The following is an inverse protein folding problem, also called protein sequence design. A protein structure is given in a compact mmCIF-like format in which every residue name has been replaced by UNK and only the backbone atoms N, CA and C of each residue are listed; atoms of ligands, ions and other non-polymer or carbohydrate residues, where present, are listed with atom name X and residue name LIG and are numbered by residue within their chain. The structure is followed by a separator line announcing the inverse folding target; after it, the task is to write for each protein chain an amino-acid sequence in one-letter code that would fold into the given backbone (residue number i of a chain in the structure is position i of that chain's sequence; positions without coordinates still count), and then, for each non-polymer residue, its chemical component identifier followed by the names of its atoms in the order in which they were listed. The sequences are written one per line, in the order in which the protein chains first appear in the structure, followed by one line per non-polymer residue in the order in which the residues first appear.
data_IF_664234262716
#
_entry.id   IF_664234262716
#
_cell.length_a   1.000
_cell.length_b   1.000
_cell.length_c   1.000
_cell.angle_alpha   90.00
_cell.angle_beta   90.00
_cell.angle_gamma   90.00
#
_symmetry.space_group_name_H-M   'P 1'
#
loop_
_entity.id
_entity.type
_entity.pdbx_description
1 polymer ?
#
# COMPACT_ATOMS: atom_id res chain seq x y z
N UNK A 1 -11.57 13.41 -18.09
CA UNK A 1 -11.10 12.38 -17.14
C UNK A 1 -10.03 11.92 -18.23
N UNK A 2 -8.74 11.96 -18.06
CA UNK A 2 -7.99 11.21 -18.69
C UNK A 2 -7.39 10.03 -17.58
N UNK A 3 -7.54 8.82 -18.60
CA UNK A 3 -7.04 8.01 -17.56
C UNK A 3 -6.20 7.18 -17.28
N UNK A 4 -5.41 7.33 -18.59
CA UNK A 4 -3.67 7.39 -18.62
C UNK A 4 -2.73 8.19 -17.62
N UNK A 5 -3.35 9.18 -18.15
CA UNK A 5 -2.20 10.49 -16.99
C UNK A 5 -3.14 9.96 -15.34
N UNK A 6 -3.73 9.49 -15.42
CA UNK A 6 -3.94 9.07 -13.84
C UNK A 6 -3.70 8.27 -13.73
N UNK A 7 -3.87 6.48 -14.48
CA UNK A 7 -2.86 5.84 -14.15
C UNK A 7 -1.14 5.81 -13.74
N UNK A 8 -0.35 6.81 -14.96
CA UNK A 8 0.67 6.95 -14.20
C UNK A 8 0.86 7.46 -13.24
N UNK A 9 -0.39 8.72 -12.72
CA UNK A 9 0.18 9.40 -11.45
C UNK A 9 -0.08 8.47 -9.90
N UNK A 10 -0.84 7.70 -10.58
CA UNK A 10 -1.71 6.69 -8.89
C UNK A 10 -0.96 5.42 -9.32
N UNK A 11 -0.72 4.68 -10.46
CA UNK A 11 -0.52 3.62 -10.01
C UNK A 11 0.91 3.18 -9.46
N UNK A 12 2.28 3.83 -9.35
CA UNK A 12 2.83 3.65 -8.81
C UNK A 12 3.02 3.56 -7.17
N UNK A 13 2.13 4.81 -6.94
CA UNK A 13 1.83 4.63 -5.31
C UNK A 13 1.09 3.86 -4.81
N UNK A 14 -0.10 3.57 -5.16
CA UNK A 14 -1.19 2.43 -5.13
C UNK A 14 -0.54 0.98 -5.26
N UNK A 15 0.64 0.57 -6.11
CA UNK A 15 1.76 -0.68 -5.92
C UNK A 15 2.53 -0.28 -4.82
N UNK A 16 3.04 0.37 -4.62
CA UNK A 16 3.67 0.49 -3.40
C UNK A 16 3.13 0.46 -1.91
N UNK A 17 1.54 1.33 -1.80
CA UNK A 17 0.76 0.78 -0.39
C UNK A 17 0.40 -0.67 -0.51
N UNK A 18 -0.32 -1.38 -1.59
CA UNK A 18 -0.29 -2.42 -1.68
C UNK A 18 0.78 -3.46 -1.46
N UNK A 19 1.62 -3.21 -1.74
CA UNK A 19 3.17 -3.77 -0.81
C UNK A 19 3.65 -3.85 0.62
N UNK A 20 3.34 -2.14 0.77
CA UNK A 20 3.11 -1.98 2.25
C UNK A 20 2.67 -2.75 3.11
N UNK A 21 1.36 -3.41 2.91
CA UNK A 21 0.29 -3.60 3.55
C UNK A 21 -0.32 -5.00 3.21
N UNK A 22 1.24 -5.50 3.02
CA UNK A 22 1.77 -7.33 2.98
C UNK A 22 1.47 -8.20 1.61
N UNK A 23 0.79 -7.72 0.39
CA UNK A 23 0.67 -8.27 -1.01
C UNK A 23 2.24 -7.95 -1.49
N UNK A 24 2.67 -9.21 -2.55
CA UNK A 24 3.86 -9.20 -2.78
C UNK A 24 3.85 -8.32 -4.15
N UNK A 25 4.47 -8.16 -4.53
CA UNK A 25 4.67 -7.02 -5.87
C UNK A 25 3.87 -7.85 -7.13
N UNK A 26 3.65 -9.09 -7.49
CA UNK A 26 2.80 -9.06 -8.34
C UNK A 26 1.79 -9.19 -8.15
N UNK A 27 0.90 -9.69 -6.82
CA UNK A 27 -0.49 -9.46 -6.59
C UNK A 27 -0.97 -8.12 -6.33
N UNK A 28 -0.03 -6.99 -6.09
CA UNK A 28 -0.01 -5.57 -5.61
C UNK A 28 -0.26 -4.98 -7.58
N UNK A 29 0.22 -5.40 -8.44
CA UNK A 29 -0.30 -5.21 -9.87
C UNK A 29 -1.08 -5.52 -10.23
N UNK A 30 -1.69 -7.04 -10.03
CA UNK A 30 -2.73 -7.47 -10.59
C UNK A 30 -4.13 -7.05 -9.99
N UNK A 31 -3.78 -6.29 -8.67
CA UNK A 31 -4.71 -5.44 -7.67
C UNK A 31 -4.96 -3.80 -8.35
N UNK A 32 -3.92 -3.43 -9.03
CA UNK A 32 -3.92 -2.24 -9.15
C UNK A 32 -4.38 -2.59 -11.19
N UNK A 33 -4.24 -3.66 -11.43
CA UNK A 33 -4.68 -3.26 -12.88
C UNK A 33 -6.31 -3.42 -12.65
N UNK A 34 -6.88 -4.49 -12.01
CA UNK A 34 -7.96 -4.69 -11.71
C UNK A 34 -8.88 -3.67 -10.92
N UNK A 35 -7.89 -2.50 -10.14
CA UNK A 35 -8.62 -1.02 -9.78
C UNK A 35 -8.64 -0.25 -11.01
N UNK A 36 -7.85 -0.42 -11.66
CA UNK A 36 -8.27 0.57 -12.67
C UNK A 36 -9.35 -0.22 -14.31
N UNK A 37 -9.60 -0.99 -14.43
CA UNK A 37 -10.39 -1.37 -15.14
C UNK A 37 -11.48 -1.61 -14.50
N UNK A 38 -11.51 -1.52 -13.31
CA UNK A 38 -13.24 -1.18 -12.51
C UNK A 38 -13.77 0.56 -12.76
N UNK A 39 -12.63 0.98 -12.56
CA UNK A 39 -12.56 2.89 -12.98
C UNK A 39 -12.61 2.91 -14.13
N UNK A 40 -12.37 2.34 -14.81
CA UNK A 40 -12.63 2.41 -16.60
C UNK A 40 -14.20 2.11 -16.71
N UNK A 41 -14.56 0.87 -16.72
CA UNK A 41 -15.88 1.15 -16.53
C UNK A 41 -16.83 1.51 -16.03
N UNK A 42 -16.16 2.79 -14.88
CA UNK A 42 -17.41 3.63 -14.39
C UNK A 42 -17.02 5.02 -15.02
N UNK A 43 -16.13 5.35 -15.78
CA UNK A 43 -15.59 6.09 -16.23
C UNK A 43 -16.82 7.54 -16.11
N UNK A 44 -17.62 7.14 -16.99
CA UNK A 44 -19.33 7.53 -17.50
C UNK A 44 -20.04 8.29 -16.25
N UNK A 45 -19.71 7.73 -15.55
CA UNK A 45 -20.47 8.05 -14.00
C UNK A 45 -19.55 9.14 -13.29
N UNK A 46 -18.00 8.80 -13.19
CA UNK A 46 -17.08 9.69 -12.79
C UNK A 46 -16.94 10.79 -12.76
N UNK A 47 -17.28 11.99 -11.89
CA UNK A 47 -17.17 13.28 -12.34
C UNK A 47 -15.53 13.41 -12.49
N UNK A 48 -15.14 15.04 -13.28
CA UNK A 48 -14.30 15.11 -13.70
C UNK A 48 -13.02 15.83 -11.95
N UNK A 49 -13.01 15.34 -11.20
CA UNK A 49 -12.33 15.07 -10.16
C UNK A 49 -11.03 14.32 -9.85
N UNK A 50 -10.14 14.61 -10.22
CA UNK A 50 -8.80 13.84 -10.06
C UNK A 50 -8.70 13.35 -8.66
N UNK A 51 -9.13 14.32 -7.77
CA UNK A 51 -8.76 13.58 -6.08
C UNK A 51 -9.27 13.01 -5.76
N UNK A 52 -10.99 13.37 -5.93
CA UNK A 52 -11.84 12.14 -6.12
C UNK A 52 -11.97 10.81 -6.32
N UNK A 53 -10.80 10.39 -7.92
CA UNK A 53 -11.01 9.07 -8.49
C UNK A 53 -9.69 8.73 -8.25
N UNK A 54 -8.86 9.63 -7.11
CA UNK A 54 -7.33 8.74 -6.38
C UNK A 54 -7.96 8.32 -5.46
N UNK A 55 -8.90 8.90 -3.83
CA UNK A 55 -9.49 8.21 -3.14
C UNK A 55 -10.39 7.20 -3.67
N UNK A 56 -10.81 7.04 -4.92
CA UNK A 56 -11.82 5.66 -4.98
C UNK A 56 -11.14 5.10 -5.54
N UNK A 57 -9.38 4.91 -6.05
CA UNK A 57 -8.92 3.80 -6.43
C UNK A 57 -8.03 3.33 -5.58
N UNK A 58 -8.13 3.97 -3.85
CA UNK A 58 -7.48 3.47 -2.78
C UNK A 58 -8.58 2.41 -2.16
N UNK A 59 -9.95 2.93 -2.43
CA UNK A 59 -10.64 2.02 -2.00
C UNK A 59 -11.13 0.98 -2.49
N UNK A 60 -11.18 1.09 -3.88
CA UNK A 60 -11.12 -0.28 -4.43
C UNK A 60 -9.74 -1.11 -4.72
N UNK A 61 -8.82 -0.47 -4.68
CA UNK A 61 -7.67 -1.86 -4.11
C UNK A 61 -7.47 -2.14 -2.64
N UNK A 62 -8.49 -1.78 -1.73
CA UNK A 62 -8.67 -2.28 -0.62
C UNK A 62 -9.47 -3.32 -0.45
N UNK A 63 -10.65 -2.71 -1.03
CA UNK A 63 -11.50 -3.48 -1.41
C UNK A 63 -11.57 -5.17 -1.95
N UNK A 64 -10.66 -5.07 -3.03
CA UNK A 64 -10.08 -6.13 -3.82
C UNK A 64 -8.63 -6.83 -3.12
N UNK A 65 -7.92 -6.21 -2.21
CA UNK A 65 -7.19 -6.69 -1.25
C UNK A 65 -7.98 -7.60 -0.24
N UNK A 66 -8.81 -6.74 0.20
CA UNK A 66 -9.49 -7.95 1.21
C UNK A 66 -10.69 -8.94 0.81
N UNK A 67 -10.94 -9.12 -0.57
CA UNK A 67 -11.52 -10.27 -0.91
C UNK A 67 -10.68 -11.00 -1.50
N UNK A 68 -9.37 -10.72 -1.78
CA UNK A 68 -8.68 -11.78 -2.19
C UNK A 68 -7.79 -12.57 -0.82
N UNK A 69 -7.36 -11.81 0.36
CA UNK A 69 -6.97 -12.32 1.34
C UNK A 69 -8.39 -13.69 2.27
N UNK A 70 -9.52 -13.03 1.89
CA UNK A 70 -10.33 -14.08 1.93
C UNK A 70 -10.61 -15.31 1.53
N UNK A 71 -10.63 -14.76 -0.03
CA UNK A 71 -10.81 -16.31 -0.58
C UNK A 71 -9.51 -16.77 -0.31
N UNK A 72 -8.37 -16.40 -0.48
CA UNK A 72 -6.91 -17.26 -0.23
C UNK A 72 -7.00 -17.88 0.99
N UNK A 73 -7.75 -17.55 2.43
CA UNK A 73 -8.32 -18.24 3.66
C UNK A 73 -9.02 -19.10 3.14
N UNK A 74 -9.47 -19.33 2.63
CA UNK A 74 -10.40 -20.56 2.24
C UNK A 74 -9.85 -21.31 1.49
N UNK A 75 -9.06 -21.02 0.96
CA UNK A 75 -8.02 -22.01 -0.39
C UNK A 75 -6.79 -22.41 0.40
N UNK A 76 -6.68 -21.83 1.69
CA UNK A 76 -5.27 -22.11 2.70
C UNK A 76 -5.82 -23.28 3.44
N UNK A 77 -6.96 -24.21 3.34
CA UNK A 77 -6.79 -25.60 4.26
C UNK A 77 -6.66 -26.23 3.51
N UNK A 78 -5.92 -25.77 2.06
CA UNK A 78 -4.96 -26.92 1.31
C UNK A 78 -4.13 -26.72 1.00
N UNK A 79 -2.57 -27.12 1.20
CA UNK A 79 -0.92 -26.19 0.58
C UNK A 79 -0.86 -25.18 1.91
N UNK A 80 0.16 -25.74 2.73
CA UNK A 80 1.87 -25.54 2.90
C UNK A 80 2.07 -24.91 1.78
N UNK A 81 3.27 -24.51 1.61
CA UNK A 81 4.38 -23.72 0.74
C UNK A 81 4.25 -22.85 -0.58
N UNK A 82 4.52 -21.58 -0.38
CA UNK A 82 5.58 -20.98 -1.40
C UNK A 82 5.84 -19.93 -0.43
N UNK A 83 7.06 -19.65 0.01
CA UNK A 83 8.30 -18.70 0.12
C UNK A 83 8.88 -18.39 -1.33
N UNK A 84 8.89 -17.62 -2.14
CA UNK A 84 9.37 -17.02 -2.72
C UNK A 84 9.70 -15.24 -3.65
N UNK A 85 10.42 -14.60 -3.92
CA UNK A 85 10.62 -13.72 -4.68
C UNK A 85 9.82 -12.05 -4.60
N UNK A 86 10.80 -11.53 -3.79
CA UNK A 86 10.40 -10.22 -4.02
C UNK A 86 11.15 -9.95 -5.44
N UNK A 87 10.33 -9.99 -6.32
CA UNK A 87 10.77 -9.20 -7.59
C UNK A 87 11.43 -7.65 -7.90
N UNK A 88 12.54 -7.49 -7.10
CA UNK A 88 13.05 -6.22 -7.66
C UNK A 88 12.76 -5.75 -9.00
N UNK A 89 11.62 -4.65 -9.43
CA UNK A 89 12.17 -3.70 -10.42
C UNK A 89 12.98 -2.38 -10.23
N UNK A 90 14.36 -2.71 -10.23
CA UNK A 90 15.06 -1.78 -10.30
C UNK A 90 14.80 -0.49 -11.07
N UNK A 91 15.41 1.08 -11.32
CA UNK A 91 15.64 1.76 -11.78
C UNK A 91 17.07 1.76 -12.09
N UNK A 92 18.29 2.10 -13.00
CA UNK A 92 19.19 2.36 -13.21
C UNK A 92 20.71 1.80 -12.28
N UNK A 93 21.63 1.38 -12.69
CA UNK A 93 22.53 0.92 -12.09
C UNK A 93 23.56 1.99 -11.18
N UNK A 94 23.17 1.71 -9.72
CA UNK A 94 23.84 2.26 -8.80
C UNK A 94 25.19 1.09 -8.11
N UNK A 95 26.07 1.79 -8.10
CA UNK A 95 27.70 0.73 -7.35
C UNK A 95 26.52 -0.10 -6.58
N UNK A 96 27.24 -1.77 -6.44
CA UNK A 96 27.05 -2.58 -5.87
C UNK A 96 26.69 -2.73 -4.24
N UNK A 97 27.82 -1.49 -3.72
CA UNK A 97 27.34 -1.46 -2.07
C UNK A 97 26.37 -0.34 -2.12
N UNK A 98 25.78 0.75 -2.91
CA UNK A 98 24.29 1.25 -2.98
C UNK A 98 23.35 0.49 -3.13
N UNK A 99 23.36 -0.71 -3.63
CA UNK A 99 22.44 -1.41 -4.32
C UNK A 99 21.80 -2.23 -2.99
N UNK A 100 23.36 -3.39 -2.30
CA UNK A 100 23.16 -3.84 -1.15
C UNK A 100 22.78 -3.42 0.15
N UNK A 101 23.07 -1.62 0.45
CA UNK A 101 22.24 -1.37 1.51
C UNK A 101 20.90 -0.42 1.11
N UNK A 102 20.58 -0.12 0.08
CA UNK A 102 19.17 -0.02 -0.70
C UNK A 102 18.66 -1.23 -0.14
N UNK A 103 18.76 -2.67 -0.39
CA UNK A 103 18.14 -3.59 -0.58
C UNK A 103 17.37 -4.14 0.83
N UNK A 104 18.44 -4.00 1.50
CA UNK A 104 18.75 -4.10 2.92
C UNK A 104 17.61 -3.13 3.93
N UNK A 105 17.69 -1.86 3.50
CA UNK A 105 16.93 -0.99 4.22
C UNK A 105 15.20 -1.50 3.83
N UNK A 106 15.19 -1.73 2.61
CA UNK A 106 14.04 -1.74 2.05
C UNK A 106 13.17 -3.54 2.57
N UNK A 107 14.03 -4.14 2.76
CA UNK A 107 13.99 -5.78 3.48
C UNK A 107 13.37 -5.58 5.40
N UNK A 108 14.61 -4.33 6.07
CA UNK A 108 13.86 -3.60 7.56
C UNK A 108 12.64 -3.26 7.32
N UNK A 109 12.62 -2.47 6.40
CA UNK A 109 11.43 -2.08 6.54
C UNK A 109 10.00 -2.26 6.27
N UNK A 110 10.48 -3.25 5.40
CA UNK A 110 9.11 -4.27 5.05
C UNK A 110 8.59 -5.64 6.56
N UNK A 111 9.75 -5.86 6.91
CA UNK A 111 9.90 -6.17 7.95
C UNK A 111 8.92 -5.53 9.31
N UNK A 112 9.43 -4.19 9.35
CA UNK A 112 8.96 -3.45 10.41
C UNK A 112 7.79 -3.19 9.87
N UNK A 113 7.52 -2.42 9.16
CA UNK A 113 5.72 -2.63 8.86
C UNK A 113 5.07 -4.42 8.92
N UNK A 114 5.35 -5.38 8.97
CA UNK A 114 4.81 -6.70 9.29
C UNK A 114 4.51 -6.83 10.51
N UNK A 115 5.28 -6.33 11.14
CA UNK A 115 5.89 -6.36 12.84
C UNK A 115 4.68 -5.02 13.62
N UNK A 116 3.88 -4.03 12.67
CA UNK A 116 2.54 -3.55 12.97
C UNK A 116 1.92 -4.13 12.84
N UNK A 117 0.75 -3.86 13.98
CA UNK A 117 -0.92 -4.47 14.00
C UNK A 117 -0.98 -3.48 13.06
N UNK A 118 -2.15 -4.64 12.17
CA UNK A 118 -2.77 -4.16 10.85
C UNK A 118 -3.28 -2.99 10.92
N UNK A 119 -4.62 -2.79 11.85
CA UNK A 119 -5.16 -1.25 12.12
C UNK A 119 -4.18 -0.22 12.09
N UNK A 120 -3.05 -0.32 12.71
CA UNK A 120 -1.65 0.82 12.63
C UNK A 120 -1.03 0.91 11.44
N UNK A 121 -0.68 0.00 10.93
CA UNK A 121 -0.06 -0.39 9.50
C UNK A 121 -1.18 0.32 8.33
N UNK A 122 -2.64 0.19 8.25
CA UNK A 122 -3.20 0.35 7.12
C UNK A 122 -3.38 1.87 7.48
N UNK A 123 -3.64 2.42 8.45
CA UNK A 123 -3.84 4.29 8.92
C UNK A 123 -2.29 4.83 8.16
N UNK A 124 -1.02 3.88 8.83
CA UNK A 124 -0.11 5.22 8.65
C UNK A 124 0.41 4.65 6.49
N UNK A 125 0.02 3.85 6.39
CA UNK A 125 0.41 3.51 4.68
C UNK A 125 -0.70 4.53 4.02
N UNK A 126 -1.61 4.02 3.73
CA UNK A 126 -2.71 5.44 3.31
C UNK A 126 -2.01 6.68 3.69
N UNK A 127 -1.59 7.29 4.90
CA UNK A 127 -1.42 8.68 5.43
C UNK A 127 0.26 8.41 4.39
N UNK A 128 0.95 8.09 4.32
CA UNK A 128 2.23 8.51 3.75
C UNK A 128 2.33 7.76 2.63
N UNK A 129 1.82 6.44 2.12
CA UNK A 129 2.45 6.30 0.86
C UNK A 129 1.34 6.58 -0.36
N UNK A 130 0.12 6.33 0.45
CA UNK A 130 -1.36 7.15 -0.36
C UNK A 130 -1.59 8.32 -0.72
N UNK A 131 -0.76 9.33 0.54
CA UNK A 131 -0.78 10.76 0.45
C UNK A 131 -2.25 10.69 0.61
N UNK A 132 -3.12 10.11 1.42
CA UNK A 132 -4.37 10.31 1.79
C UNK A 132 -4.20 11.65 2.76
N UNK A 133 -5.23 12.35 2.79
CA UNK A 133 -5.72 13.02 3.74
C UNK A 133 -6.29 12.30 5.15
N UNK A 134 -6.49 12.70 6.50
CA UNK A 134 -7.09 11.78 7.27
C UNK A 134 -8.53 11.90 7.13
N UNK A 135 -8.95 12.77 7.10
CA UNK A 135 -10.43 12.88 6.28
C UNK A 135 -10.35 11.43 5.87
N UNK A 136 -9.93 12.29 4.40
CA UNK A 136 -10.33 10.49 3.22
C UNK A 136 -10.07 9.11 4.41
N UNK A 137 -9.03 9.01 4.92
CA UNK A 137 -9.02 7.87 5.36
C UNK A 137 -9.99 7.65 6.66
N UNK A 138 -10.38 8.19 7.48
CA UNK A 138 -11.61 8.05 8.28
C UNK A 138 -12.62 7.57 7.19
N UNK A 139 -12.96 8.47 6.29
CA UNK A 139 -14.38 8.34 5.13
C UNK A 139 -13.39 6.28 4.93
N UNK A 140 -12.57 6.04 4.30
CA UNK A 140 -12.72 5.06 4.03
C UNK A 140 -12.54 3.97 5.01
N UNK A 141 -11.70 4.50 6.27
CA UNK A 141 -12.12 3.11 7.05
C UNK A 141 -13.00 3.04 8.58
N UNK A 142 -13.84 3.88 7.96
CA UNK A 142 -15.43 4.12 8.86
C UNK A 142 -14.95 4.40 10.33
N UNK A 143 -14.05 5.33 11.04
CA UNK A 143 -13.18 5.74 12.22
C UNK A 143 -13.55 7.58 12.22
N UNK A 144 -13.47 7.80 13.37
CA UNK A 144 -13.05 9.30 13.43
C UNK A 144 -11.80 9.81 12.79
N UNK A 145 -11.90 11.29 12.37
CA UNK A 145 -10.61 11.56 12.49
C UNK A 145 -9.15 11.36 13.72
N UNK A 146 -9.95 11.95 14.98
CA UNK A 146 -9.52 11.81 16.01
C UNK A 146 -8.40 10.11 16.20
N UNK A 147 -9.29 9.59 15.69
CA UNK A 147 -8.54 8.25 16.08
C UNK A 147 -7.55 7.51 14.91
N UNK A 148 -8.08 8.22 13.38
CA UNK A 148 -7.33 8.40 12.72
C UNK A 148 -5.78 8.40 12.93
N UNK A 149 -5.76 10.05 13.69
CA UNK A 149 -4.72 10.40 14.31
C UNK A 149 -3.88 9.73 14.89
N UNK A 150 -4.74 9.25 15.93
CA UNK A 150 -3.85 8.63 16.66
C UNK A 150 -3.43 6.93 16.80
N UNK A 151 -3.89 6.68 15.46
CA UNK A 151 -3.24 5.44 14.98
C UNK A 151 -1.90 4.90 13.73
N UNK A 152 -2.30 6.69 13.12
CA UNK A 152 -0.82 6.99 12.81
C UNK A 152 0.07 7.92 13.52
N UNK A 153 0.46 8.34 15.04
CA UNK A 153 0.93 8.73 15.73
C UNK A 153 1.24 6.95 16.75
N UNK A 154 1.06 6.43 16.85
CA UNK A 154 0.95 5.04 17.34
C UNK A 154 2.25 3.87 16.58
N UNK A 155 1.89 4.14 15.24
CA UNK A 155 2.12 3.65 14.04
C UNK A 155 3.57 4.09 13.97
N UNK A 156 4.07 5.58 13.87
CA UNK A 156 5.10 6.02 13.92
C UNK A 156 6.50 5.56 15.56
N UNK A 157 5.45 6.27 16.46
CA UNK A 157 6.26 5.30 17.42
C UNK A 157 6.72 3.88 17.57
N UNK A 158 6.31 2.99 17.46
CA UNK A 158 6.28 1.51 16.87
C UNK A 158 7.20 1.52 15.77
N UNK A 159 7.46 2.14 14.66
CA UNK A 159 8.19 2.00 13.61
C UNK A 159 9.41 2.86 14.22
N UNK A 160 9.79 3.50 14.34
CA UNK A 160 11.16 4.60 15.11
C UNK A 160 11.81 3.71 16.69
N UNK A 161 10.66 2.98 17.34
CA UNK A 161 11.27 1.60 18.24
C UNK A 161 11.85 0.35 17.66
N UNK A 162 11.28 0.06 16.48
CA UNK A 162 11.59 -1.13 15.92
C UNK A 162 13.13 -0.88 14.46
N UNK A 163 13.09 0.10 14.72
CA UNK A 163 14.09 0.72 13.47
C UNK A 163 14.87 2.02 14.31
N UNK A 164 15.12 1.81 15.66
CA UNK A 164 16.04 2.69 16.16
C UNK A 164 17.15 2.81 15.51
N UNK A 165 17.95 1.99 15.33
CA UNK A 165 19.60 1.63 15.00
C UNK A 165 19.52 2.07 13.56
N UNK A 166 18.47 2.33 12.86
CA UNK A 166 18.24 2.87 11.72
C UNK A 166 18.39 4.49 11.43
N UNK A 167 18.19 5.05 12.22
CA UNK A 167 18.61 7.23 12.57
C UNK A 167 17.38 7.12 11.41
N UNK A 168 16.18 6.43 11.30
CA UNK A 168 15.03 6.83 10.22
C UNK A 168 14.19 7.82 11.09
N UNK A 169 14.00 8.73 10.53
CA UNK A 169 12.91 9.68 10.68
C UNK A 169 10.77 9.62 10.17
N UNK A 170 10.34 8.82 10.99
CA UNK A 170 8.84 9.10 10.45
C UNK A 170 8.34 10.19 10.36
#
# INVERSE_FOLDING_TARGET
MNIEKLYKAIAPKLTNWLVASGSDYHEACDLVQNTFLKIWNMRDDLHDNEESVSGLAFTIARNLRKNLARDNARLTFVDEIREEDAGSVGPAELPEEAEARSAELRRRLKEAFAKLPPILREAYTLFQIGEMSIREIANQTGVSENLVKVRIFRAKEKLQEILSDLRVTF
#
